data_IF_293690565035
#
_entry.id   IF_293690565035
#
_cell.length_a   1.000
_cell.length_b   1.000
_cell.length_c   1.000
_cell.angle_alpha   90.00
_cell.angle_beta   90.00
_cell.angle_gamma   90.00
#
_symmetry.space_group_name_H-M   'P 1'
#
loop_
_entity.id
_entity.type
_entity.pdbx_description
1 polymer ?
#
# COMPACT_ATOMS: atom_id res chain seq x y z
N UNK A 1 -9.42 -18.72 9.59
CA UNK A 1 -8.59 -19.18 7.80
C UNK A 1 -9.31 -19.31 7.10
N UNK A 2 -9.37 -18.18 5.74
CA UNK A 2 -9.76 -18.17 4.82
C UNK A 2 -9.37 -19.02 3.76
N UNK A 3 -9.89 -20.12 2.60
CA UNK A 3 -9.64 -20.96 2.52
C UNK A 3 -8.75 -20.56 0.86
N UNK A 4 -7.45 -20.96 0.80
CA UNK A 4 -6.74 -20.91 -0.44
C UNK A 4 -7.44 -21.15 -1.37
N UNK A 5 -8.32 -22.00 -1.87
CA UNK A 5 -8.60 -22.72 -2.77
C UNK A 5 -9.57 -21.49 -3.30
N UNK A 6 -9.71 -20.67 -3.45
CA UNK A 6 -10.41 -19.62 -4.63
C UNK A 6 -8.69 -18.61 -5.79
N UNK A 7 -7.51 -18.95 -5.02
CA UNK A 7 -6.80 -18.60 -5.70
C UNK A 7 -6.57 -19.02 -6.79
N UNK A 8 -6.66 -20.17 -7.15
CA UNK A 8 -6.48 -21.30 -8.19
C UNK A 8 -7.19 -21.02 -9.22
N UNK A 9 -8.69 -20.35 -9.15
CA UNK A 9 -9.50 -20.65 -10.23
C UNK A 9 -9.11 -19.57 -10.37
N UNK A 10 -8.77 -18.66 -10.54
CA UNK A 10 -8.05 -16.87 -11.11
C UNK A 10 -7.25 -17.77 -12.62
N UNK A 11 -6.27 -18.25 -12.00
CA UNK A 11 -5.22 -18.83 -12.80
C UNK A 11 -5.66 -19.66 -14.39
N UNK A 12 -6.46 -20.36 -13.98
CA UNK A 12 -7.09 -21.39 -14.95
C UNK A 12 -8.29 -20.96 -16.20
N UNK A 13 -8.73 -19.72 -15.87
CA UNK A 13 -9.60 -19.02 -16.84
C UNK A 13 -8.77 -18.36 -18.02
N UNK A 14 -7.44 -18.04 -18.07
CA UNK A 14 -6.48 -17.26 -18.73
C UNK A 14 -6.03 -18.01 -20.10
N UNK A 15 -6.37 -19.38 -20.10
CA UNK A 15 -5.92 -20.09 -21.46
C UNK A 15 -6.92 -20.39 -22.03
N UNK A 16 -8.06 -19.89 -22.07
CA UNK A 16 -9.55 -20.18 -22.78
C UNK A 16 -10.01 -19.51 -23.92
N UNK A 17 -8.51 -18.16 -24.64
CA UNK A 17 -9.67 -17.28 -25.17
C UNK A 17 -8.34 -17.27 -26.35
N UNK A 18 -8.29 -17.99 -27.28
CA UNK A 18 -7.78 -18.02 -28.75
C UNK A 18 -8.87 -16.91 -29.52
N UNK A 19 -9.56 -15.96 -29.46
CA UNK A 19 -10.03 -15.31 -30.69
C UNK A 19 -9.10 -14.63 -31.78
N UNK A 20 -8.70 -14.69 -32.96
CA UNK A 20 -7.74 -14.72 -33.74
C UNK A 20 -7.80 -12.93 -33.84
N UNK A 21 -7.94 -12.41 -33.00
CA UNK A 21 -7.30 -10.69 -33.65
C UNK A 21 -5.91 -10.66 -33.41
N UNK A 22 -5.38 -9.78 -34.42
CA UNK A 22 -3.83 -9.77 -33.96
C UNK A 22 -3.34 -9.09 -32.59
N UNK A 23 -2.67 -9.84 -32.32
CA UNK A 23 -2.44 -9.49 -30.69
C UNK A 23 -1.37 -8.23 -30.15
N UNK A 24 -1.98 -7.68 -29.55
CA UNK A 24 -1.33 -6.58 -29.11
C UNK A 24 -0.39 -6.75 -29.07
N UNK A 25 0.67 -5.38 -28.70
CA UNK A 25 2.25 -5.37 -28.68
C UNK A 25 2.28 -5.56 -27.08
N UNK A 26 1.33 -5.73 -25.99
CA UNK A 26 1.23 -5.41 -24.86
C UNK A 26 0.49 -7.09 -24.08
N UNK A 27 0.13 -7.65 -25.16
CA UNK A 27 0.21 -8.99 -24.66
C UNK A 27 1.40 -9.98 -24.09
N UNK A 28 1.40 -10.71 -23.11
CA UNK A 28 2.48 -11.39 -22.39
C UNK A 28 2.46 -10.83 -21.29
N UNK A 29 4.16 -11.79 -21.11
CA UNK A 29 4.73 -11.48 -19.59
C UNK A 29 5.22 -9.90 -19.60
N UNK A 30 5.79 -9.14 -18.51
CA UNK A 30 6.06 -8.16 -18.32
C UNK A 30 7.36 -8.01 -16.96
N UNK A 31 8.11 -7.34 -16.97
CA UNK A 31 9.04 -6.78 -15.95
C UNK A 31 9.12 -5.62 -16.21
N UNK A 32 8.61 -4.51 -14.82
CA UNK A 32 9.26 -3.40 -14.78
C UNK A 32 9.70 -2.62 -13.38
N UNK A 33 10.38 -1.56 -13.34
CA UNK A 33 10.90 -0.80 -12.48
C UNK A 33 10.49 0.87 -12.73
N UNK A 34 10.06 1.25 -11.37
CA UNK A 34 9.72 2.38 -10.86
C UNK A 34 10.42 2.92 -10.09
N UNK A 35 10.55 4.05 -10.21
CA UNK A 35 10.78 5.33 -9.17
C UNK A 35 9.82 6.52 -9.12
N UNK A 36 9.80 7.06 -8.24
CA UNK A 36 9.03 8.10 -7.76
C UNK A 36 8.77 8.36 -6.72
N UNK A 37 7.50 9.39 -6.04
CA UNK A 37 7.53 10.24 -5.11
C UNK A 37 6.04 9.82 -4.37
N UNK A 38 5.91 8.97 -2.98
CA UNK A 38 4.95 8.80 -1.92
C UNK A 38 4.60 9.82 -0.88
N UNK A 39 3.55 10.46 -1.04
CA UNK A 39 3.00 10.82 0.74
C UNK A 39 2.33 9.30 1.06
N UNK A 40 2.90 9.08 2.56
CA UNK A 40 2.80 8.54 3.17
C UNK A 40 1.88 9.44 4.45
N UNK A 41 0.48 8.87 4.76
CA UNK A 41 -0.68 10.07 5.69
C UNK A 41 -1.05 8.61 6.78
N UNK A 42 -0.55 8.49 7.67
CA UNK A 42 -0.83 7.89 8.56
C UNK A 42 -1.93 8.79 9.62
N UNK A 43 -3.39 8.53 10.31
CA UNK A 43 -4.02 8.79 10.77
C UNK A 43 -4.03 7.92 12.42
N UNK A 44 -4.11 8.45 13.57
CA UNK A 44 -4.71 7.84 14.66
C UNK A 44 -6.19 8.25 14.94
N UNK A 45 -6.61 6.70 15.09
CA UNK A 45 -7.58 6.62 15.53
C UNK A 45 -7.90 6.49 16.85
N UNK A 46 -8.96 6.74 17.82
CA UNK A 46 -9.14 6.69 19.24
C UNK A 46 -8.23 5.88 19.83
N UNK A 47 -7.47 6.25 20.74
CA UNK A 47 -6.26 5.89 21.61
C UNK A 47 -6.90 6.01 23.14
N UNK A 48 -7.03 5.08 23.98
CA UNK A 48 -7.40 4.70 25.30
C UNK A 48 -6.31 3.94 26.43
N UNK A 49 -5.86 4.95 27.52
CA UNK A 49 -5.28 4.05 28.52
C UNK A 49 -6.29 3.77 29.83
N UNK A 50 -6.54 2.75 30.01
CA UNK A 50 -7.40 2.62 31.16
C UNK A 50 -6.28 2.04 32.23
N UNK A 51 -6.86 2.97 33.29
CA UNK A 51 -5.71 2.30 34.96
C UNK A 51 -6.83 1.86 35.68
N UNK A 52 -7.07 0.94 36.19
CA UNK A 52 -7.35 0.14 36.69
C UNK A 52 -9.17 0.64 36.95
N UNK A 53 -9.45 0.45 35.78
CA UNK A 53 -10.96 0.15 35.11
C UNK A 53 -11.08 1.74 34.44
N UNK A 54 -10.40 3.06 34.79
CA UNK A 54 -10.98 4.46 34.67
C UNK A 54 -10.20 4.72 33.05
N UNK A 55 -11.18 4.78 32.24
CA UNK A 55 -10.40 5.01 30.74
C UNK A 55 -10.05 6.59 30.82
N UNK A 56 -8.88 6.52 30.28
CA UNK A 56 -7.95 8.06 29.81
C UNK A 56 -8.30 8.46 28.52
N UNK A 57 -8.61 8.88 28.48
CA UNK A 57 -8.68 9.30 26.56
C UNK A 57 -6.58 9.95 26.19
N UNK A 58 -6.08 9.20 25.15
CA UNK A 58 -5.11 9.98 24.73
C UNK A 58 -4.99 10.50 23.27
N UNK A 59 -4.64 11.63 23.53
CA UNK A 59 -4.61 12.58 22.33
C UNK A 59 -3.32 12.29 21.30
N UNK A 60 -3.64 11.56 20.06
CA UNK A 60 -2.07 11.22 19.26
C UNK A 60 -2.41 12.30 17.79
N UNK A 61 -1.12 12.83 17.78
CA UNK A 61 -1.06 13.81 16.37
C UNK A 61 -0.21 12.92 15.28
N UNK A 62 -0.35 12.85 14.28
CA UNK A 62 0.79 12.12 13.44
C UNK A 62 0.72 12.58 11.90
N UNK A 63 1.98 13.21 11.81
CA UNK A 63 2.48 14.02 10.56
C UNK A 63 2.65 13.40 9.45
N UNK A 64 1.83 13.47 8.51
CA UNK A 64 2.09 13.05 7.35
C UNK A 64 3.53 13.58 6.71
N UNK A 65 4.21 11.99 6.18
CA UNK A 65 5.74 12.57 5.43
C UNK A 65 5.88 11.86 4.29
N UNK A 66 6.56 12.82 2.97
CA UNK A 66 6.72 12.99 1.82
C UNK A 66 8.40 11.91 1.85
N UNK A 67 8.45 11.03 0.46
CA UNK A 67 9.79 10.27 0.67
C UNK A 67 9.46 9.85 -1.19
N UNK A 68 10.63 9.28 -1.41
CA UNK A 68 11.11 8.48 -2.86
C UNK A 68 10.76 7.42 -2.63
N UNK A 69 10.23 6.45 -3.41
CA UNK A 69 10.23 5.54 -3.66
C UNK A 69 10.81 4.43 -4.74
N UNK A 70 10.95 2.97 -4.97
CA UNK A 70 11.25 2.48 -5.76
C UNK A 70 10.39 1.10 -5.72
N UNK A 71 10.18 1.08 -7.12
CA UNK A 71 9.22 -0.55 -7.19
C UNK A 71 10.06 -1.33 -8.13
N UNK A 72 9.76 -2.47 -8.18
CA UNK A 72 9.66 -3.60 -8.73
C UNK A 72 8.38 -4.48 -9.23
N UNK A 73 8.36 -4.59 -9.94
CA UNK A 73 7.19 -5.42 -10.61
C UNK A 73 7.15 -6.10 -11.69
N UNK A 74 5.97 -7.38 -11.71
CA UNK A 74 6.03 -8.37 -12.69
C UNK A 74 4.58 -8.28 -13.11
N UNK A 75 4.69 -8.87 -14.30
CA UNK A 75 2.83 -9.00 -14.63
C UNK A 75 2.33 -9.84 -15.97
N UNK A 76 1.49 -9.86 -16.22
CA UNK A 76 0.89 -10.30 -17.75
C UNK A 76 -0.44 -9.84 -18.13
N UNK A 77 -0.49 -9.24 -19.37
CA UNK A 77 -1.29 -8.76 -20.31
C UNK A 77 -2.14 -9.48 -21.24
N UNK A 78 -3.71 -10.33 -20.70
CA UNK A 78 -4.23 -10.69 -22.32
C UNK A 78 -5.13 -10.09 -22.70
N UNK A 79 -5.49 -10.06 -24.24
CA UNK A 79 -5.94 -9.38 -25.03
C UNK A 79 -7.67 -10.01 -25.28
N UNK A 80 -8.68 -9.51 -24.45
CA UNK A 80 -9.86 -9.66 -24.25
C UNK A 80 -10.73 -9.14 -24.99
N UNK A 81 -10.84 -8.42 -25.67
CA UNK A 81 -11.47 -8.24 -26.73
C UNK A 81 -10.23 -6.56 -27.49
N UNK A 82 -10.99 -6.89 -29.03
CA UNK A 82 -10.25 -5.47 -30.23
C UNK A 82 -9.93 -4.14 -28.95
N UNK A 83 -8.82 -3.83 -28.77
CA UNK A 83 -8.44 -2.78 -28.02
C UNK A 83 -8.53 -2.78 -26.58
N UNK A 84 -8.92 -4.16 -26.04
CA UNK A 84 -9.07 -4.09 -24.52
C UNK A 84 -8.06 -5.33 -23.96
N UNK A 85 -7.00 -5.11 -23.17
CA UNK A 85 -6.86 -5.99 -22.30
C UNK A 85 -6.98 -6.15 -21.02
N UNK A 86 -6.84 -7.24 -20.20
CA UNK A 86 -7.24 -7.69 -18.71
C UNK A 86 -5.44 -7.98 -18.62
N UNK A 87 -4.98 -7.51 -17.51
CA UNK A 87 -3.24 -7.80 -16.85
C UNK A 87 -4.04 -8.35 -15.45
N UNK A 88 -2.87 -8.80 -14.90
CA UNK A 88 -2.22 -9.37 -13.77
C UNK A 88 -1.12 -9.30 -13.09
N UNK A 89 -0.90 -8.60 -12.02
CA UNK A 89 0.29 -8.45 -11.52
C UNK A 89 0.75 -8.06 -9.99
N UNK A 90 1.96 -8.02 -9.84
CA UNK A 90 2.58 -8.15 -8.79
C UNK A 90 3.52 -6.59 -8.04
N UNK A 91 3.49 -5.67 -7.47
CA UNK A 91 4.51 -4.92 -7.49
C UNK A 91 4.99 -5.21 -5.83
N UNK A 92 6.37 -5.02 -6.06
CA UNK A 92 7.35 -4.91 -4.55
C UNK A 92 8.23 -3.59 -4.40
N UNK A 93 7.68 -2.65 -3.17
CA UNK A 93 8.65 -1.92 -3.33
C UNK A 93 9.47 -1.72 -1.43
N UNK A 94 10.39 -2.21 -2.17
CA UNK A 94 12.23 -2.27 -1.13
C UNK A 94 12.18 -1.92 -0.65
N UNK A 95 11.99 0.19 -0.57
CA UNK A 95 12.38 0.94 -0.58
C UNK A 95 11.71 1.72 0.53
N UNK A 96 11.41 1.71 1.85
CA UNK A 96 10.90 2.58 2.46
C UNK A 96 11.25 3.94 2.23
N UNK A 97 10.21 4.48 2.30
CA UNK A 97 10.02 5.91 2.62
C UNK A 97 10.97 6.80 3.18
N UNK A 98 10.81 8.15 3.62
CA UNK A 98 11.13 8.41 4.82
C UNK A 98 10.54 8.55 6.29
N UNK A 99 11.40 8.58 7.52
CA UNK A 99 10.53 8.19 8.49
C UNK A 99 9.66 9.75 8.77
N UNK A 100 8.80 9.30 9.18
CA UNK A 100 7.53 11.15 10.15
C UNK A 100 7.76 10.99 11.35
N UNK A 101 7.37 11.50 12.20
CA UNK A 101 7.11 11.68 13.37
C UNK A 101 5.39 11.76 13.88
N UNK A 102 5.44 11.23 15.28
CA UNK A 102 4.27 11.14 16.03
C UNK A 102 4.25 11.78 17.39
N UNK A 103 3.70 12.62 17.19
CA UNK A 103 3.29 13.70 18.58
C UNK A 103 2.47 13.26 19.62
N UNK A 104 2.47 12.17 20.87
CA UNK A 104 1.66 11.61 21.73
C UNK A 104 1.73 12.75 22.96
N UNK A 105 0.77 12.97 23.32
CA UNK A 105 0.07 13.75 24.09
C UNK A 105 -1.12 13.33 25.24
N UNK A 106 -0.33 13.14 26.29
CA UNK A 106 -1.49 12.83 26.92
C UNK A 106 -2.28 14.09 28.17
N UNK A 107 -3.12 14.39 27.86
CA UNK A 107 -3.80 15.61 29.06
C UNK A 107 -3.28 15.27 30.26
N UNK A 108 -2.94 16.09 30.93
CA UNK A 108 -2.63 15.62 32.90
C UNK A 108 -4.34 16.39 32.85
N UNK A 109 -5.05 15.37 33.86
CA UNK A 109 -6.23 15.67 34.02
C UNK A 109 -5.77 16.11 35.93
N UNK A 110 -4.93 16.05 35.97
CA UNK A 110 -4.02 17.24 37.41
C UNK A 110 -3.79 18.60 37.31
N UNK A 111 -4.85 18.97 38.19
CA UNK A 111 -4.48 20.25 38.14
C UNK A 111 -2.83 20.98 38.29
N UNK A 112 -2.33 21.62 37.44
CA UNK A 112 -1.09 22.33 37.91
C UNK A 112 0.19 21.11 37.19
N UNK A 113 0.16 20.19 35.98
CA UNK A 113 1.01 19.41 35.71
C UNK A 113 1.13 19.78 34.06
N UNK A 114 2.02 19.74 33.42
CA UNK A 114 2.27 20.48 32.29
C UNK A 114 1.93 18.87 31.35
N UNK A 115 1.36 19.02 30.16
CA UNK A 115 1.12 18.19 28.83
C UNK A 115 1.94 17.67 28.81
N UNK A 116 2.36 16.46 28.71
CA UNK A 116 3.71 15.07 28.77
C UNK A 116 3.52 15.11 27.07
N UNK A 117 4.53 15.85 26.25
CA UNK A 117 4.11 15.36 24.69
C UNK A 117 5.46 14.74 24.31
N UNK A 118 5.69 13.36 23.97
CA UNK A 118 6.90 13.10 23.31
C UNK A 118 6.70 12.99 21.96
N UNK A 119 7.84 12.93 21.35
CA UNK A 119 8.19 13.20 19.86
C UNK A 119 8.47 10.72 19.41
N UNK A 120 7.94 10.50 18.71
CA UNK A 120 8.19 9.25 18.21
C UNK A 120 8.52 9.32 16.91
N UNK A 121 9.63 8.43 16.06
CA UNK A 121 10.20 8.35 14.73
C UNK A 121 9.04 7.10 14.11
N UNK A 122 8.52 7.05 12.83
CA UNK A 122 8.06 6.04 12.18
C UNK A 122 8.61 6.06 10.98
N UNK A 123 8.51 4.55 10.13
CA UNK A 123 8.87 4.31 8.84
C UNK A 123 7.94 3.09 8.65
N UNK A 124 7.69 3.35 7.38
CA UNK A 124 7.21 2.73 5.74
C UNK A 124 8.48 2.16 5.62
N UNK A 125 8.68 0.07 6.06
CA UNK A 125 9.81 -0.36 5.61
C UNK A 125 9.66 -1.20 3.96
N UNK A 126 8.68 -1.50 3.78
CA UNK A 126 8.07 -2.17 2.34
C UNK A 126 6.81 -2.27 2.64
N UNK A 127 6.57 -2.17 0.88
CA UNK A 127 4.81 -2.45 0.73
C UNK A 127 5.13 -3.97 -0.55
N UNK A 128 3.92 -4.62 -0.42
CA UNK A 128 3.59 -4.93 -1.85
C UNK A 128 1.83 -4.51 -2.23
N UNK A 129 1.68 -5.06 -3.73
CA UNK A 129 0.32 -4.93 -4.19
C UNK A 129 0.51 -6.06 -5.11
N UNK A 130 -0.91 -6.66 -4.91
CA UNK A 130 -1.10 -7.87 -5.96
C UNK A 130 -2.74 -7.14 -6.69
N UNK A 131 -2.37 -7.04 -8.24
CA UNK A 131 -3.86 -6.55 -8.82
C UNK A 131 -4.04 -6.98 -10.48
N UNK A 132 -5.19 -6.58 -10.28
CA UNK A 132 -5.91 -7.02 -11.75
C UNK A 132 -5.75 -5.51 -12.66
N UNK A 133 -5.24 -5.43 -13.43
CA UNK A 133 -5.79 -4.13 -14.61
C UNK A 133 -6.16 -3.90 -16.01
N UNK A 134 -7.24 -3.50 -15.59
CA UNK A 134 -8.14 -3.29 -17.27
C UNK A 134 -7.29 -2.38 -17.92
N UNK A 135 -7.36 -2.34 -19.36
CA UNK A 135 -6.50 -1.43 -19.76
C UNK A 135 -7.09 -1.17 -21.51
N UNK A 136 -7.30 -0.61 -22.07
CA UNK A 136 -7.20 0.16 -23.53
C UNK A 136 -6.03 0.30 -24.30
N UNK A 137 -6.16 0.19 -25.58
CA UNK A 137 -5.11 0.89 -26.30
C UNK A 137 -5.45 1.85 -26.64
N UNK A 138 -4.37 3.08 -26.66
CA UNK A 138 -4.33 4.37 -27.61
C UNK A 138 -3.52 4.05 -28.22
N UNK A 139 -3.49 4.23 -29.18
CA UNK A 139 -2.81 3.88 -30.61
C UNK A 139 -2.01 2.65 -30.89
N UNK A 140 -0.91 2.35 -31.22
CA UNK A 140 -0.10 1.55 -31.61
C UNK A 140 0.49 0.70 -30.98
N UNK A 141 0.86 1.89 -30.19
CA UNK A 141 2.43 1.83 -29.27
C UNK A 141 2.15 2.15 -28.03
N UNK A 142 1.06 2.88 -27.48
CA UNK A 142 0.13 2.97 -26.16
C UNK A 142 -0.82 2.02 -25.13
N UNK A 143 -0.71 1.97 -24.08
CA UNK A 143 -1.98 1.41 -23.77
C UNK A 143 -2.06 2.40 -22.26
N UNK A 144 -3.18 2.79 -21.96
CA UNK A 144 -3.73 3.35 -20.76
C UNK A 144 -4.48 2.26 -19.62
N UNK A 145 -4.16 2.24 -18.76
CA UNK A 145 -5.04 1.06 -17.99
C UNK A 145 -5.18 1.56 -16.01
N UNK A 146 -6.10 0.81 -15.50
CA UNK A 146 -6.23 1.45 -14.26
C UNK A 146 -5.99 -0.67 -13.41
N UNK A 147 -5.57 -0.06 -12.27
CA UNK A 147 -5.50 -1.17 -11.39
C UNK A 147 -6.44 -1.31 -10.12
N UNK A 148 -6.02 -2.01 -10.09
CA UNK A 148 -7.49 -2.63 -8.32
C UNK A 148 -6.66 -3.66 -7.87
N UNK A 149 -6.07 -3.71 -6.31
CA UNK A 149 -5.65 -4.43 -5.86
C UNK A 149 -5.58 -4.78 -4.32
N UNK A 150 -4.72 -5.72 -4.02
CA UNK A 150 -4.69 -6.35 -2.56
C UNK A 150 -3.34 -5.36 -1.87
N UNK A 151 -3.39 -4.85 -1.52
CA UNK A 151 -1.83 -4.06 -1.09
C UNK A 151 -1.92 -4.28 0.52
N UNK A 152 -0.34 -4.72 1.32
CA UNK A 152 0.00 -4.60 2.69
C UNK A 152 1.28 -3.69 2.26
N UNK A 153 1.36 -3.35 3.82
CA UNK A 153 2.72 -2.34 3.85
C UNK A 153 3.45 -3.07 5.44
N UNK A 154 4.37 -2.92 5.84
CA UNK A 154 5.03 -2.75 7.01
C UNK A 154 5.71 -1.89 7.67
N UNK A 155 4.87 -1.13 8.70
CA UNK A 155 5.70 0.39 9.01
C UNK A 155 6.29 0.10 10.86
N UNK A 156 7.73 0.56 10.75
CA UNK A 156 8.33 0.35 12.23
C UNK A 156 7.92 1.21 12.98
N UNK A 157 7.51 1.26 13.95
CA UNK A 157 6.97 2.47 14.88
C UNK A 157 7.79 2.17 16.09
N UNK A 158 8.17 3.73 16.49
CA UNK A 158 9.55 3.32 18.10
C UNK A 158 10.36 2.09 18.44
N UNK A 159 10.64 2.21 17.05
CA UNK A 159 11.97 1.41 16.52
C UNK A 159 12.18 -0.06 17.29
N UNK A 160 11.26 -0.27 17.58
CA UNK A 160 11.12 -1.87 17.94
C UNK A 160 9.12 -2.58 17.45
N UNK A 161 8.40 -1.29 17.17
CA UNK A 161 6.70 -2.22 16.94
C UNK A 161 6.69 -2.22 15.29
N UNK A 162 6.71 -3.60 14.83
CA UNK A 162 6.52 -3.85 13.70
C UNK A 162 4.58 -3.62 13.55
N UNK A 163 3.97 -3.02 12.53
CA UNK A 163 2.58 -3.10 12.18
C UNK A 163 2.54 -3.53 10.72
N UNK A 164 1.86 -4.35 10.93
CA UNK A 164 1.84 -4.99 9.14
C UNK A 164 -0.31 -4.65 8.55
N UNK A 165 -0.45 -3.99 8.10
CA UNK A 165 -1.11 -3.33 7.14
C UNK A 165 -1.68 -3.97 6.40
N UNK A 166 -2.79 -3.96 5.95
CA UNK A 166 -2.87 -4.74 4.28
C UNK A 166 -4.49 -3.31 4.35
N UNK A 167 -4.98 -4.16 3.01
CA UNK A 167 -5.92 -2.97 2.54
C UNK A 167 -6.20 -3.32 0.56
N UNK A 168 -6.61 -2.29 0.30
CA UNK A 168 -6.72 -1.99 -1.14
C UNK A 168 -6.10 -0.83 -2.11
N UNK A 169 -5.61 -1.02 -3.32
CA UNK A 169 -5.14 -0.30 -4.00
C UNK A 169 -5.81 0.04 -5.32
N UNK A 170 -5.89 1.36 -5.51
CA UNK A 170 -6.29 1.84 -6.93
C UNK A 170 -5.07 2.70 -7.53
N UNK A 171 -4.68 2.41 -9.03
CA UNK A 171 -3.90 3.37 -9.59
C UNK A 171 -4.81 3.41 -11.22
N UNK A 172 -4.02 4.25 -11.87
CA UNK A 172 -3.87 4.71 -13.11
C UNK A 172 -2.66 5.19 -13.78
N UNK A 173 -2.71 4.52 -15.23
CA UNK A 173 -1.21 4.57 -15.49
C UNK A 173 -1.29 4.65 -17.06
N UNK A 174 -0.50 5.16 -17.57
CA UNK A 174 -0.10 4.88 -19.07
C UNK A 174 1.29 4.47 -19.43
N UNK A 175 1.30 3.31 -20.69
CA UNK A 175 2.73 2.45 -20.91
C UNK A 175 2.75 3.32 -22.14
N UNK A 176 4.01 3.35 -22.77
CA UNK A 176 4.44 3.47 -24.08
C UNK A 176 5.58 2.46 -24.45
N UNK A 177 5.36 1.61 -25.61
CA UNK A 177 6.32 0.71 -26.03
C UNK A 177 7.34 1.55 -27.17
N UNK A 178 8.59 1.51 -27.05
CA UNK A 178 9.61 2.28 -27.86
C UNK A 178 10.09 2.11 -28.97
N UNK A 179 10.44 0.55 -28.59
CA UNK A 179 11.47 -0.56 -29.47
C UNK A 179 11.70 -2.02 -29.19
N UNK A 180 11.23 -2.91 -29.79
CA UNK A 180 11.71 -4.53 -29.31
C UNK A 180 11.39 -4.79 -27.68
N UNK A 181 9.92 -4.20 -27.36
CA UNK A 181 9.76 -4.84 -26.19
C UNK A 181 9.75 -3.89 -24.80
N UNK A 182 10.91 -2.86 -24.86
CA UNK A 182 10.87 -2.04 -24.18
C UNK A 182 9.91 -0.63 -24.30
N UNK A 183 9.27 -0.31 -22.87
CA UNK A 183 8.38 0.59 -22.94
C UNK A 183 8.53 1.51 -21.08
N UNK A 184 8.26 2.45 -21.38
CA UNK A 184 8.00 3.43 -20.36
C UNK A 184 7.08 3.76 -19.52
N UNK A 185 6.43 3.85 -18.20
CA UNK A 185 5.19 4.59 -17.67
C UNK A 185 5.59 5.41 -16.76
N UNK A 186 4.35 6.00 -17.00
CA UNK A 186 4.09 6.81 -15.89
C UNK A 186 2.88 6.28 -15.33
N UNK A 187 2.53 6.36 -14.04
CA UNK A 187 1.55 5.91 -12.85
C UNK A 187 0.94 6.56 -11.87
N UNK A 188 -0.22 6.83 -11.04
CA UNK A 188 -0.30 7.58 -9.87
C UNK A 188 -1.13 6.00 -9.00
N UNK A 189 -0.64 6.07 -8.17
CA UNK A 189 -1.09 5.21 -7.45
C UNK A 189 -2.07 5.64 -5.59
N UNK A 190 -3.39 5.44 -5.28
CA UNK A 190 -3.52 5.06 -3.80
C UNK A 190 -3.49 3.94 -3.42
N UNK A 191 -3.55 3.87 -2.31
CA UNK A 191 -3.71 2.96 -1.09
C UNK A 191 -4.18 3.18 0.06
N UNK A 192 -5.10 2.17 0.64
CA UNK A 192 -5.72 2.07 2.08
C UNK A 192 -5.77 1.27 2.77
N UNK A 193 -4.87 1.39 3.84
CA UNK A 193 -4.32 -0.27 4.43
C UNK A 193 -5.44 -0.03 5.47
N UNK A 194 -6.35 0.66 6.00
CA UNK A 194 -7.67 -0.16 6.44
C UNK A 194 -7.02 0.56 7.83
N UNK A 195 -7.75 -0.32 8.93
CA UNK A 195 -6.92 -0.16 10.40
C UNK A 195 -6.77 -0.84 11.24
N UNK A 196 -5.49 -0.82 12.41
CA UNK A 196 -4.96 -2.06 12.87
C UNK A 196 -5.31 -1.21 14.23
N UNK A 197 -5.91 -2.34 15.06
CA UNK A 197 -5.63 -2.16 16.72
C UNK A 197 -5.17 -3.01 17.26
N UNK A 198 -4.13 -2.12 18.12
CA UNK A 198 -3.50 -2.94 19.18
C UNK A 198 -4.11 -2.65 20.31
N UNK A 199 -3.83 -3.55 21.25
CA UNK A 199 -3.91 -3.74 22.87
C UNK A 199 -2.83 -4.26 23.49
N UNK A 200 -2.20 -3.72 24.37
CA UNK A 200 -1.01 -3.74 25.26
C UNK A 200 -2.07 -3.83 26.73
N UNK A 201 -1.59 -5.10 27.38
CA UNK A 201 -2.08 -4.80 29.00
C UNK A 201 -0.24 -5.59 29.48
N UNK A 202 -0.57 -4.49 30.80
CA UNK A 202 0.76 -4.83 31.57
C UNK A 202 -0.24 -4.98 33.16
N UNK A 203 -0.45 -6.19 33.39
CA UNK A 203 -0.79 -6.45 34.43
C UNK A 203 0.16 -6.76 36.02
N UNK A 204 0.29 -5.61 36.72
CA UNK A 204 1.28 -5.41 37.44
C UNK A 204 0.28 -5.72 39.11
N UNK A 205 0.70 -6.28 40.37
CA UNK A 205 -0.29 -6.68 41.36
C UNK A 205 -0.50 -5.22 41.96
N UNK A 206 -1.96 -4.72 41.83
CA UNK A 206 -2.46 -3.95 42.41
C UNK A 206 -2.59 -2.94 41.35
N UNK A 207 -2.59 -2.49 40.06
CA UNK A 207 -2.37 -1.65 38.88
C UNK A 207 -2.48 -2.48 38.02
N UNK A 208 -3.61 -2.50 37.05
CA UNK A 208 -4.05 -2.79 35.47
C UNK A 208 -3.82 -1.36 34.77
N UNK A 209 -2.95 -1.70 33.90
CA UNK A 209 -2.92 -0.88 32.99
C UNK A 209 -2.90 -1.31 31.71
N UNK A 210 -4.39 -1.13 30.84
CA UNK A 210 -4.57 -1.31 28.93
C UNK A 210 -4.27 -0.21 27.92
N UNK A 211 -3.70 -0.31 27.24
CA UNK A 211 -3.61 0.91 26.04
C UNK A 211 -4.17 -0.02 24.78
N UNK A 212 -5.31 0.98 24.37
CA UNK A 212 -5.59 0.33 22.94
C UNK A 212 -5.68 1.65 22.25
N UNK A 213 -4.57 1.35 21.26
CA UNK A 213 -4.66 2.19 19.62
C UNK A 213 -4.69 1.72 18.51
N UNK A 214 -5.88 2.29 17.86
CA UNK A 214 -6.41 2.04 16.94
C UNK A 214 -5.15 3.24 15.80
N UNK A 215 -4.71 2.82 14.71
CA UNK A 215 -3.92 3.70 13.28
C UNK A 215 -4.81 2.98 12.34
N UNK A 216 -4.78 3.75 11.57
CA UNK A 216 -4.84 3.64 10.05
C UNK A 216 -3.60 4.19 9.13
N UNK A 217 -3.32 4.05 7.50
CA UNK A 217 -2.54 4.17 7.12
C UNK A 217 -3.24 4.59 4.89
N UNK A 218 -2.60 5.09 5.14
CA UNK A 218 -3.00 5.86 3.27
C UNK A 218 -1.87 6.09 2.74
N UNK A 219 -1.99 5.95 1.51
CA UNK A 219 -0.06 6.05 0.33
C UNK A 219 -0.84 6.94 -0.79
N UNK A 220 -0.53 7.66 -1.09
CA UNK A 220 -0.30 8.69 -2.35
C UNK A 220 0.93 8.33 -3.31
N UNK A 221 0.90 8.12 -4.45
CA UNK A 221 2.34 7.73 -5.14
C UNK A 221 2.34 8.08 -6.83
N UNK A 222 3.30 8.89 -7.07
CA UNK A 222 3.14 9.13 -8.49
C UNK A 222 5.02 8.43 -9.52
N UNK A 223 4.47 7.50 -9.66
CA UNK A 223 6.02 6.56 -10.60
C UNK A 223 5.82 7.32 -11.46
N UNK A 224 7.08 6.99 -12.14
CA UNK A 224 7.34 7.02 -13.74
C UNK A 224 8.58 5.64 -13.48
N UNK A 225 8.51 5.04 -15.08
CA UNK A 225 9.23 3.83 -15.04
C UNK A 225 9.42 3.18 -16.84
N UNK A 226 10.49 2.62 -16.53
CA UNK A 226 10.83 1.54 -17.29
C UNK A 226 10.58 -0.15 -17.41
N UNK A 227 10.12 -1.25 -18.55
CA UNK A 227 10.39 -2.07 -18.14
C UNK A 227 10.03 -2.61 -19.54
N UNK A 228 10.37 -4.20 -19.65
CA UNK A 228 10.19 -4.60 -20.95
C UNK A 228 9.13 -6.33 -20.82
N UNK A 229 8.65 -5.91 -21.89
CA UNK A 229 7.55 -6.83 -22.58
C UNK A 229 8.38 -8.32 -22.95
N UNK A 230 7.93 -9.46 -22.81
CA UNK A 230 8.62 -10.40 -23.25
C UNK A 230 7.78 -11.15 -24.47
#
# INVERSE_FOLDING_TARGET
MIKMKYALLAVSMMAAGTASAESSKFQGAFGQLGVGYENVDPSAGSSTLSVNNVDIPVNTSITSTNSAVGTIGIGWYQDVAKGFLLGVGAEYSPFAGAGGTTTVSTASRLSGQNNISNEYSYQKKDSYNLYLSPAVLVGTDGMAYAKVGFTGAKVLAFESLNYNFTGYSLGLGYRHIFKGGLFGFVEANYADYGSETKVESNPNPGRSLRATNTKSLTTYNVLVGVGYKF
#
